data_IF_925265520037
#
_entry.id   IF_925265520037
#
_cell.length_a   1.000
_cell.length_b   1.000
_cell.length_c   1.000
_cell.angle_alpha   90.00
_cell.angle_beta   90.00
_cell.angle_gamma   90.00
#
_symmetry.space_group_name_H-M   'P 1'
#
loop_
_entity.id
_entity.type
_entity.pdbx_description
1 polymer ?
#
# COMPACT_ATOMS: atom_id res chain seq x y z
N UNK A 1 37.87 -22.96 -10.05
CA UNK A 1 37.03 -23.23 -11.21
C UNK A 1 35.54 -22.99 -10.16
N UNK A 2 34.47 -22.18 -10.90
CA UNK A 2 33.27 -21.90 -9.90
C UNK A 2 32.59 -23.03 -9.72
N UNK A 3 32.13 -23.60 -8.25
CA UNK A 3 31.57 -24.82 -8.16
C UNK A 3 30.11 -24.13 -8.37
N UNK A 4 29.46 -25.66 -8.57
CA UNK A 4 28.01 -25.20 -8.62
C UNK A 4 27.26 -25.17 -7.45
N UNK A 5 27.90 -24.98 -6.44
CA UNK A 5 27.30 -24.37 -5.50
C UNK A 5 27.20 -22.55 -5.63
N UNK A 6 28.47 -22.44 -6.27
CA UNK A 6 28.99 -20.77 -6.29
C UNK A 6 27.94 -20.47 -7.31
N UNK A 7 27.26 -20.86 -8.66
CA UNK A 7 26.46 -20.53 -9.12
C UNK A 7 25.13 -20.60 -8.81
N UNK A 8 24.64 -21.30 -7.76
CA UNK A 8 23.24 -21.49 -6.88
C UNK A 8 23.48 -20.27 -6.07
N UNK A 9 24.41 -20.00 -5.48
CA UNK A 9 24.50 -18.96 -4.13
C UNK A 9 24.10 -17.20 -5.52
N UNK A 10 24.89 -17.34 -6.88
CA UNK A 10 24.80 -15.95 -7.63
C UNK A 10 23.15 -16.16 -7.80
N UNK A 11 22.58 -17.52 -8.23
CA UNK A 11 21.11 -17.10 -8.51
C UNK A 11 20.33 -16.79 -7.47
N UNK A 12 20.78 -17.24 -6.14
CA UNK A 12 20.07 -16.73 -5.26
C UNK A 12 20.20 -15.22 -4.78
N UNK A 13 20.82 -14.75 -4.93
CA UNK A 13 21.65 -13.22 -4.65
C UNK A 13 20.80 -12.76 -6.20
N UNK A 14 20.69 -12.51 -7.18
CA UNK A 14 20.23 -12.56 -8.36
C UNK A 14 18.66 -12.07 -8.03
N UNK A 15 17.91 -12.96 -7.70
CA UNK A 15 16.41 -12.97 -7.53
C UNK A 15 16.31 -11.76 -6.10
N UNK A 16 17.11 -12.12 -5.13
CA UNK A 16 16.94 -11.43 -3.85
C UNK A 16 16.95 -10.21 -4.65
N UNK A 17 17.64 -9.40 -4.96
CA UNK A 17 17.86 -8.06 -5.67
C UNK A 17 16.90 -7.68 -6.87
N UNK A 18 16.66 -8.39 -7.34
CA UNK A 18 15.21 -8.06 -8.26
C UNK A 18 14.36 -7.80 -7.33
N UNK A 19 13.71 -8.73 -6.30
CA UNK A 19 12.43 -8.67 -5.45
C UNK A 19 13.02 -7.42 -4.57
N UNK A 20 14.08 -6.77 -3.98
CA UNK A 20 14.41 -5.33 -3.29
C UNK A 20 14.35 -4.48 -4.46
N UNK A 21 14.52 -4.32 -5.42
CA UNK A 21 14.31 -3.57 -6.60
C UNK A 21 12.84 -3.13 -6.87
N UNK A 22 11.64 -4.30 -7.36
CA UNK A 22 10.69 -4.47 -7.69
C UNK A 22 10.12 -4.17 -5.94
N UNK A 23 10.25 -4.43 -5.28
CA UNK A 23 9.31 -3.64 -3.63
C UNK A 23 9.87 -1.93 -3.58
N UNK A 24 11.15 -1.61 -3.91
CA UNK A 24 11.41 -0.17 -4.03
C UNK A 24 10.43 0.84 -5.10
N UNK A 25 10.69 -0.39 -6.12
CA UNK A 25 9.47 0.68 -7.22
C UNK A 25 7.97 0.88 -6.60
N UNK A 26 7.71 -0.12 -5.88
CA UNK A 26 6.18 -0.52 -5.41
C UNK A 26 6.08 0.69 -4.72
N UNK A 27 6.64 0.93 -3.54
CA UNK A 27 6.58 1.63 -2.59
C UNK A 27 7.13 3.13 -3.11
N UNK A 28 7.72 3.58 -4.36
CA UNK A 28 7.41 4.12 -4.66
C UNK A 28 6.35 5.16 -5.60
N UNK A 29 5.54 4.37 -5.98
CA UNK A 29 4.52 4.82 -6.26
C UNK A 29 3.08 4.73 -5.55
N UNK A 30 3.10 3.89 -4.42
CA UNK A 30 2.78 3.96 -3.23
C UNK A 30 2.77 5.47 -2.81
N UNK A 31 4.04 5.89 -2.05
CA UNK A 31 4.11 6.83 -2.19
C UNK A 31 4.13 8.25 -2.54
N UNK A 32 4.41 8.12 -4.18
CA UNK A 32 3.67 9.41 -4.82
C UNK A 32 2.23 9.37 -4.68
N UNK A 33 1.16 8.22 -4.65
CA UNK A 33 -0.57 8.49 -4.82
C UNK A 33 -0.63 8.70 -3.39
N UNK A 34 0.09 8.71 -2.25
CA UNK A 34 -0.15 9.22 -0.66
C UNK A 34 0.08 10.53 -0.78
N UNK A 35 1.17 11.39 -1.69
CA UNK A 35 1.41 12.56 -1.85
C UNK A 35 0.01 13.51 -2.15
N UNK A 36 -0.70 12.49 -3.18
CA UNK A 36 -2.21 13.09 -3.67
C UNK A 36 -3.26 12.91 -2.76
N UNK A 37 -2.89 12.11 -1.51
CA UNK A 37 -4.34 11.74 -1.08
C UNK A 37 -4.79 12.60 0.21
N UNK A 38 -5.89 12.85 0.81
CA UNK A 38 -5.73 13.74 1.95
C UNK A 38 -5.25 12.72 3.20
N UNK A 39 -4.69 13.60 3.80
CA UNK A 39 -4.29 13.33 5.54
C UNK A 39 -5.28 11.74 6.39
N UNK A 40 -6.47 12.49 6.03
CA UNK A 40 -7.61 11.35 6.89
C UNK A 40 -7.69 10.56 5.71
N UNK A 41 -8.05 10.65 5.06
CA UNK A 41 -7.94 9.07 3.79
C UNK A 41 -6.58 8.45 3.89
N UNK A 42 -5.41 8.86 4.08
CA UNK A 42 -4.30 7.92 4.37
C UNK A 42 -4.20 7.16 5.45
N UNK A 43 -5.01 8.21 6.76
CA UNK A 43 -4.95 7.10 8.06
C UNK A 43 -6.13 5.77 7.68
N UNK A 44 -7.35 6.27 7.16
CA UNK A 44 -8.22 5.38 7.31
C UNK A 44 -8.09 4.02 5.99
N UNK A 45 -7.26 4.29 5.26
CA UNK A 45 -6.60 3.17 4.43
C UNK A 45 -5.67 2.76 4.68
N UNK A 46 -4.68 3.16 5.55
CA UNK A 46 -3.93 2.54 6.85
C UNK A 46 -4.28 1.53 7.86
N UNK A 47 -5.44 2.09 8.30
CA UNK A 47 -6.06 1.63 9.36
C UNK A 47 -6.85 0.39 8.89
N UNK A 48 -7.50 -0.19 7.39
CA UNK A 48 -8.42 -0.75 7.14
C UNK A 48 -7.50 -2.09 6.36
N UNK A 49 -6.17 -1.36 5.30
CA UNK A 49 -5.13 -1.99 4.63
C UNK A 49 -4.27 -2.68 4.81
N UNK A 50 -3.50 -1.89 6.08
CA UNK A 50 -2.28 -2.27 6.74
C UNK A 50 -2.45 -2.87 7.92
N UNK A 51 -3.47 -2.17 9.03
CA UNK A 51 -4.06 -2.90 10.06
C UNK A 51 -4.88 -3.68 10.30
N UNK A 52 -5.19 -3.92 9.51
CA UNK A 52 -6.55 -5.17 8.43
C UNK A 52 -7.88 -4.67 9.86
N UNK A 53 -8.17 -3.42 10.61
CA UNK A 53 -9.02 -3.44 11.13
C UNK A 53 -10.39 -3.56 10.38
N UNK A 54 -11.33 -4.02 11.14
CA UNK A 54 -12.27 -4.59 10.51
C UNK A 54 -13.52 -2.58 10.07
N UNK A 55 -13.94 -2.89 10.13
CA UNK A 55 -15.19 -1.70 9.52
C UNK A 55 -16.06 -1.35 10.94
N UNK A 56 -16.63 -1.97 12.03
CA UNK A 56 -16.72 -1.60 12.93
C UNK A 56 -15.95 -0.88 14.07
N UNK A 57 -14.30 -1.43 13.97
CA UNK A 57 -13.54 -0.87 14.78
C UNK A 57 -13.29 0.78 14.14
N UNK A 58 -12.73 0.97 12.92
CA UNK A 58 -12.77 1.85 12.08
C UNK A 58 -14.08 2.68 12.63
N UNK A 59 -15.58 2.41 12.39
CA UNK A 59 -16.38 3.28 12.21
C UNK A 59 -16.52 4.03 14.04
N UNK A 60 -15.67 3.57 15.00
CA UNK A 60 -15.65 4.06 16.07
C UNK A 60 -14.21 4.66 16.26
N UNK A 61 -13.38 3.98 15.97
CA UNK A 61 -12.30 4.78 15.98
C UNK A 61 -12.02 6.85 15.54
N UNK A 62 -12.75 6.31 14.25
CA UNK A 62 -12.51 7.49 13.25
C UNK A 62 -14.11 8.68 13.46
N UNK A 63 -15.10 8.05 14.49
CA UNK A 63 -16.02 8.82 15.17
C UNK A 63 -17.08 9.25 14.13
N UNK A 64 -17.48 7.93 12.76
CA UNK A 64 -18.46 7.82 11.99
C UNK A 64 -19.82 7.39 12.77
N UNK A 65 -20.68 7.84 12.35
CA UNK A 65 -21.95 7.62 13.17
C UNK A 65 -22.62 6.69 12.78
N UNK A 66 -22.34 5.58 11.77
CA UNK A 66 -22.79 4.30 11.53
C UNK A 66 -21.47 3.69 10.38
N UNK A 67 -21.72 2.51 10.02
CA UNK A 67 -20.87 1.83 9.27
C UNK A 67 -21.61 2.00 7.75
N UNK A 68 -22.25 2.51 7.27
CA UNK A 68 -22.64 3.27 6.17
C UNK A 68 -21.44 4.40 5.91
N UNK A 69 -21.69 5.29 6.49
CA UNK A 69 -20.81 6.24 6.94
C UNK A 69 -19.41 5.89 6.70
N UNK A 70 -19.06 5.06 7.33
CA UNK A 70 -17.19 4.57 7.35
C UNK A 70 -17.52 4.28 5.91
N UNK A 71 -18.18 3.15 5.13
CA UNK A 71 -17.99 2.75 3.96
C UNK A 71 -18.21 3.75 3.08
N UNK A 72 -18.69 4.36 2.91
CA UNK A 72 -18.94 5.94 2.21
C UNK A 72 -17.35 6.42 2.14
N UNK A 73 -16.82 6.62 3.15
CA UNK A 73 -15.98 7.63 3.30
C UNK A 73 -14.49 6.58 2.94
N UNK A 74 -14.67 4.85 3.51
CA UNK A 74 -13.47 4.42 2.64
C UNK A 74 -13.54 4.60 0.77
N UNK A 75 -14.87 4.19 0.64
CA UNK A 75 -15.03 4.39 -1.05
C UNK A 75 -14.28 5.76 -1.73
N UNK A 76 -14.84 6.86 -0.76
CA UNK A 76 -14.19 8.14 -1.56
C UNK A 76 -12.54 8.52 -1.42
N UNK A 77 -11.96 7.45 -0.46
CA UNK A 77 -10.59 7.47 -0.11
C UNK A 77 -10.16 6.73 -0.94
N UNK A 78 -10.43 5.43 -1.49
CA UNK A 78 -10.32 4.75 -2.73
C UNK A 78 -10.16 5.85 -3.85
N UNK A 79 -11.08 6.45 -4.33
CA UNK A 79 -11.17 7.21 -5.47
C UNK A 79 -10.30 8.69 -5.66
N UNK A 80 -10.43 8.54 -4.47
CA UNK A 80 -8.82 9.75 -4.36
C UNK A 80 -7.38 8.66 -4.53
N UNK A 81 -7.10 8.07 -4.45
CA UNK A 81 -6.02 7.13 -4.58
C UNK A 81 -5.96 6.58 -5.76
N UNK A 82 -7.08 6.08 -6.68
CA UNK A 82 -7.47 6.00 -7.62
C UNK A 82 -6.53 7.23 -8.80
N UNK A 83 -7.34 8.13 -8.63
CA UNK A 83 -7.13 9.18 -8.57
C UNK A 83 -5.76 9.54 -9.43
N UNK A 84 -4.97 9.53 -7.70
CA UNK A 84 -3.80 9.85 -7.93
C UNK A 84 -2.63 9.07 -8.58
N UNK A 85 -3.00 7.67 -8.38
CA UNK A 85 -2.50 6.65 -9.53
C UNK A 85 -2.41 6.65 -10.93
N UNK A 86 -3.74 7.42 -11.48
CA UNK A 86 -3.48 7.47 -12.75
C UNK A 86 -2.81 8.61 -13.33
N UNK A 87 -2.71 9.71 -12.52
CA UNK A 87 -1.74 10.76 -12.80
C UNK A 87 0.01 10.37 -13.18
N UNK A 88 0.13 9.36 -12.64
CA UNK A 88 1.73 8.91 -12.54
C UNK A 88 2.03 8.85 -13.91
N UNK A 89 1.33 8.87 -14.97
CA UNK A 89 1.46 8.49 -16.49
C UNK A 89 1.96 10.27 -17.09
#
# INVERSE_FOLDING_TARGET
MRTELDIYEKYLTDYEEAEIDGNQYTIKRVLNVFKKVTNKCKLLLTAIFYDEKNIETVTKEFGYTNKHNAQNQKFKCLEQARKGAQNLN
#
